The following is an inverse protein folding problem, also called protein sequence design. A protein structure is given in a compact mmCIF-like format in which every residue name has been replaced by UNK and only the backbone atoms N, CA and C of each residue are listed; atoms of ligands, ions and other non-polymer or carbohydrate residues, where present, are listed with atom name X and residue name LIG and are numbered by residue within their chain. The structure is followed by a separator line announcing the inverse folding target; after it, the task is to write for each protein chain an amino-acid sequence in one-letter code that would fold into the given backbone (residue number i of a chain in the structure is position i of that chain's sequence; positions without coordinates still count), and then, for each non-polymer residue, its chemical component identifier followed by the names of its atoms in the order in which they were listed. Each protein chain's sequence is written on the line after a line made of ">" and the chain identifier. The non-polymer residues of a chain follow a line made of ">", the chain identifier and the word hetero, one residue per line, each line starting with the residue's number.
data_IF_977205890634
#
_entry.id   IF_977205890634
#
_cell.length_a   1.000
_cell.length_b   1.000
_cell.length_c   1.000
_cell.angle_alpha   90.00
_cell.angle_beta   90.00
_cell.angle_gamma   90.00
#
_symmetry.space_group_name_H-M   'P 1'
#
loop_
_entity.id
_entity.type
_entity.pdbx_description
1 polymer ?
#
# COMPACT_ATOMS: atom_id res chain seq x y z
N UNK A 1 81.83 -8.26 -30.12
CA UNK A 1 80.42 -7.72 -29.89
C UNK A 1 80.44 -7.94 -28.34
N UNK A 2 79.81 -7.02 -27.98
CA UNK A 2 79.89 -6.73 -26.47
C UNK A 2 78.77 -7.26 -25.42
N UNK A 3 78.91 -8.45 -24.50
CA UNK A 3 77.71 -9.16 -24.17
C UNK A 3 76.76 -8.30 -23.60
N UNK A 4 76.71 -7.51 -23.17
CA UNK A 4 75.65 -6.28 -22.46
C UNK A 4 74.99 -5.90 -23.69
N UNK A 5 75.44 -5.37 -25.07
CA UNK A 5 74.54 -5.13 -25.84
C UNK A 5 74.03 -6.37 -26.13
N UNK A 6 73.88 -7.21 -26.48
CA UNK A 6 73.06 -8.58 -26.61
C UNK A 6 72.31 -8.52 -25.98
N UNK A 7 72.40 -8.81 -24.20
CA UNK A 7 71.31 -9.15 -23.58
C UNK A 7 70.23 -7.57 -23.69
N UNK A 8 70.69 -5.90 -23.94
CA UNK A 8 69.66 -5.26 -23.96
C UNK A 8 69.07 -5.55 -25.27
N UNK A 9 69.65 -6.34 -26.24
CA UNK A 9 68.86 -5.69 -27.02
C UNK A 9 67.82 -7.31 -27.19
N UNK A 10 67.88 -8.21 -26.53
CA UNK A 10 67.35 -9.25 -26.13
C UNK A 10 65.88 -9.03 -24.99
N UNK A 11 66.29 -8.08 -24.58
CA UNK A 11 65.40 -7.65 -22.88
C UNK A 11 64.59 -6.59 -23.91
N UNK A 12 64.84 -5.59 -25.02
CA UNK A 12 63.78 -4.68 -25.82
C UNK A 12 63.02 -5.81 -26.66
N UNK A 13 63.62 -7.04 -26.88
CA UNK A 13 62.23 -8.01 -27.76
C UNK A 13 61.69 -8.40 -27.00
N UNK A 14 61.35 -8.59 -25.49
CA UNK A 14 61.08 -9.49 -25.02
C UNK A 14 59.85 -8.70 -24.59
N UNK A 15 60.05 -7.49 -24.73
CA UNK A 15 58.89 -6.04 -24.14
C UNK A 15 57.77 -5.95 -25.47
N UNK A 16 58.34 -5.56 -26.68
CA UNK A 16 57.78 -5.26 -27.78
C UNK A 16 56.49 -6.26 -28.01
N UNK A 17 56.64 -7.77 -27.14
CA UNK A 17 55.63 -8.85 -27.27
C UNK A 17 54.22 -8.57 -27.16
N UNK A 18 53.65 -7.85 -26.73
CA UNK A 18 52.45 -7.67 -25.87
C UNK A 18 52.12 -6.31 -26.02
N UNK A 19 51.76 -5.41 -26.98
CA UNK A 19 51.47 -4.38 -27.60
C UNK A 19 50.06 -5.36 -28.88
N UNK A 20 49.71 -6.05 -28.82
CA UNK A 20 48.12 -6.15 -29.70
C UNK A 20 47.55 -5.07 -29.35
N UNK A 21 47.63 -4.09 -30.37
CA UNK A 21 46.83 -2.65 -30.53
C UNK A 21 45.05 -3.59 -30.05
N UNK A 22 45.35 -3.02 -28.99
CA UNK A 22 43.68 -2.86 -28.00
C UNK A 22 42.92 -1.69 -28.93
N UNK A 23 42.04 -2.50 -30.31
CA UNK A 23 41.18 -1.40 -30.53
C UNK A 23 39.99 -0.97 -29.85
N UNK A 24 40.28 0.36 -29.81
CA UNK A 24 39.55 1.06 -28.60
C UNK A 24 38.07 1.04 -29.08
N UNK A 25 38.18 1.22 -30.21
CA UNK A 25 36.76 0.83 -31.26
C UNK A 25 35.76 0.10 -30.88
N UNK A 26 35.63 -0.38 -29.39
CA UNK A 26 34.31 -1.62 -29.12
C UNK A 26 33.05 -0.66 -29.19
N UNK A 27 31.91 -1.17 -30.33
CA UNK A 27 30.93 -0.73 -30.32
C UNK A 27 30.21 -1.48 -29.02
N UNK A 28 29.79 -0.88 -27.94
CA UNK A 28 28.33 -1.63 -26.86
C UNK A 28 27.21 -1.67 -27.72
N UNK A 29 26.88 -2.99 -27.99
CA UNK A 29 25.61 -3.67 -28.66
C UNK A 29 24.98 -3.91 -27.55
N UNK A 30 23.75 -3.06 -27.31
CA UNK A 30 22.77 -3.55 -26.22
C UNK A 30 22.16 -4.75 -26.45
N UNK A 31 22.27 -5.96 -25.46
CA UNK A 31 21.88 -7.48 -25.60
C UNK A 31 20.45 -7.54 -25.86
N UNK A 32 19.96 -8.26 -26.59
CA UNK A 32 18.80 -8.59 -28.16
C UNK A 32 17.63 -7.64 -26.85
N UNK A 33 17.65 -9.00 -25.73
CA UNK A 33 16.80 -8.48 -24.61
C UNK A 33 15.99 -7.25 -24.29
N UNK A 34 16.86 -6.51 -24.14
CA UNK A 34 16.98 -4.76 -24.09
C UNK A 34 16.88 -3.71 -25.29
N UNK A 35 17.49 -4.46 -26.67
CA UNK A 35 16.98 -3.81 -27.74
C UNK A 35 15.98 -3.80 -28.04
N UNK A 36 14.86 -4.68 -27.98
CA UNK A 36 13.65 -4.98 -28.26
C UNK A 36 12.36 -3.88 -27.34
N UNK A 37 12.76 -3.09 -26.43
CA UNK A 37 12.54 -2.32 -25.92
C UNK A 37 13.12 -0.55 -26.49
N UNK A 38 13.84 -0.40 -27.16
CA UNK A 38 14.53 0.85 -27.60
C UNK A 38 13.79 1.76 -28.62
N UNK A 39 12.53 1.21 -28.72
CA UNK A 39 11.67 2.33 -29.33
C UNK A 39 10.83 2.40 -27.98
N UNK A 40 10.72 2.34 -26.67
CA UNK A 40 10.33 3.10 -25.24
C UNK A 40 11.21 4.97 -25.32
N UNK A 41 12.49 4.49 -25.54
CA UNK A 41 13.09 6.01 -25.44
C UNK A 41 12.74 7.23 -26.10
N UNK A 42 11.80 6.94 -27.05
CA UNK A 42 11.01 7.70 -27.36
C UNK A 42 9.78 8.65 -26.83
N UNK A 43 9.83 7.80 -25.77
CA UNK A 43 8.13 8.41 -25.15
C UNK A 43 8.88 8.99 -23.72
N UNK A 44 8.24 9.67 -23.43
CA UNK A 44 8.44 10.83 -21.73
C UNK A 44 7.99 9.78 -21.00
N UNK A 45 8.31 10.52 -19.64
CA UNK A 45 7.82 9.42 -18.18
C UNK A 45 6.50 9.81 -18.62
N UNK A 46 5.18 8.81 -17.60
CA UNK A 46 4.26 8.92 -17.86
C UNK A 46 3.11 10.34 -17.10
N UNK A 47 3.72 10.20 -16.43
CA UNK A 47 3.18 11.35 -15.62
C UNK A 47 3.25 12.83 -16.20
N UNK A 48 4.14 13.28 -17.27
CA UNK A 48 4.91 14.25 -18.41
C UNK A 48 3.28 14.16 -19.36
N UNK A 49 2.77 12.80 -19.93
CA UNK A 49 1.90 13.05 -20.20
C UNK A 49 0.10 13.88 -20.11
N UNK A 50 0.45 13.73 -18.47
CA UNK A 50 -0.73 14.44 -17.79
C UNK A 50 -0.88 15.50 -16.50
N UNK A 51 0.30 16.34 -17.42
CA UNK A 51 0.79 17.45 -16.26
C UNK A 51 -0.36 18.60 -16.56
N UNK A 52 -1.25 18.89 -17.98
CA UNK A 52 -2.21 19.78 -18.00
C UNK A 52 -2.84 19.42 -17.49
N UNK A 53 -3.26 18.63 -16.82
CA UNK A 53 -4.81 17.57 -15.98
C UNK A 53 -4.17 18.14 -14.53
N UNK A 54 -4.58 19.12 -13.70
CA UNK A 54 -4.12 19.40 -12.41
C UNK A 54 -5.19 18.36 -11.61
N UNK A 55 -5.99 18.26 -11.60
CA UNK A 55 -7.24 17.10 -10.88
C UNK A 55 -7.24 15.95 -11.69
N UNK A 56 -5.94 15.22 -11.80
CA UNK A 56 -5.71 13.96 -12.35
C UNK A 56 -4.89 13.39 -11.90
N UNK A 57 -4.64 12.16 -11.10
CA UNK A 57 -3.61 11.77 -10.53
C UNK A 57 -3.57 10.68 -11.09
N UNK A 58 -2.03 10.21 -12.04
CA UNK A 58 -1.36 8.70 -12.00
C UNK A 58 -1.01 7.67 -11.18
N UNK A 59 -1.87 7.52 -10.14
CA UNK A 59 -1.42 6.16 -9.00
C UNK A 59 -0.66 4.83 -9.47
N UNK A 60 0.43 4.64 -8.35
CA UNK A 60 0.80 3.27 -8.77
C UNK A 60 0.73 2.60 -7.36
N UNK A 61 0.33 1.48 -7.05
CA UNK A 61 0.37 0.35 -5.71
C UNK A 61 2.04 0.14 -5.73
N UNK A 62 2.87 0.75 -4.83
CA UNK A 62 3.70 0.01 -4.50
C UNK A 62 4.13 -0.98 -3.46
N UNK A 63 5.26 -2.08 -2.95
CA UNK A 63 5.60 -2.34 -2.16
C UNK A 63 6.22 -1.85 -1.20
N UNK A 64 6.07 -1.22 0.08
CA UNK A 64 6.33 -0.53 1.06
C UNK A 64 8.30 -0.81 1.07
N UNK A 65 8.23 -1.92 1.16
CA UNK A 65 9.56 -2.44 1.80
C UNK A 65 10.90 -2.14 0.37
N UNK A 66 10.30 -2.39 -0.73
CA UNK A 66 11.10 -2.09 -1.80
C UNK A 66 11.20 -0.72 -2.09
N UNK A 67 10.40 -0.19 -1.71
CA UNK A 67 9.59 1.82 -2.27
C UNK A 67 10.66 2.17 -0.84
N UNK A 68 10.92 1.91 -0.12
CA UNK A 68 11.89 2.18 1.11
C UNK A 68 13.27 2.02 1.02
N UNK A 69 13.53 0.73 0.10
CA UNK A 69 15.37 1.06 -0.39
C UNK A 69 15.58 1.89 -1.22
N UNK A 70 14.82 2.88 -1.86
CA UNK A 70 15.28 3.77 -2.65
C UNK A 70 16.02 3.80 -4.27
N UNK A 71 15.67 2.39 -4.17
CA UNK A 71 16.43 1.46 -5.38
C UNK A 71 15.56 1.48 -6.23
N UNK A 72 15.41 0.11 -7.95
CA UNK A 72 14.77 0.96 -9.13
C UNK A 72 12.87 1.16 -8.81
N UNK A 73 12.35 0.39 -7.65
CA UNK A 73 11.00 0.91 -7.22
C UNK A 73 10.74 1.86 -7.15
N UNK A 74 12.01 2.84 -5.98
CA UNK A 74 11.54 4.20 -5.82
C UNK A 74 11.59 5.22 -7.50
N UNK A 75 12.77 4.73 -7.70
CA UNK A 75 13.35 5.80 -9.09
C UNK A 75 12.00 5.49 -10.12
N UNK A 76 11.32 4.32 -10.73
CA UNK A 76 10.37 3.98 -11.42
C UNK A 76 8.83 4.91 -10.79
N UNK A 77 8.71 4.62 -9.84
CA UNK A 77 8.03 5.37 -9.22
C UNK A 77 7.69 6.86 -9.16
N UNK A 78 8.66 7.47 -9.06
CA UNK A 78 8.86 9.00 -8.63
C UNK A 78 9.16 9.59 -10.07
N UNK A 79 9.39 8.74 -11.33
CA UNK A 79 9.60 9.27 -12.49
C UNK A 79 8.61 9.25 -13.31
N UNK A 80 7.40 8.38 -12.89
CA UNK A 80 6.68 7.72 -14.07
C UNK A 80 5.13 8.53 -13.44
N UNK A 81 4.96 8.19 -11.99
CA UNK A 81 4.02 8.57 -11.04
C UNK A 81 3.33 9.62 -10.67
N UNK A 82 2.30 10.22 -9.96
CA UNK A 82 2.40 11.42 -9.44
C UNK A 82 1.38 11.13 -7.88
N UNK A 83 0.94 10.03 -7.54
CA UNK A 83 0.57 9.36 -6.59
C UNK A 83 0.92 8.02 -6.42
N UNK A 84 1.06 7.76 -5.41
CA UNK A 84 0.96 6.09 -4.72
C UNK A 84 0.30 5.90 -4.02
N UNK A 85 0.06 4.46 -3.48
CA UNK A 85 -0.61 3.91 -2.77
C UNK A 85 0.11 2.55 -2.23
N UNK A 86 0.56 2.52 -0.58
CA UNK A 86 0.89 0.83 0.16
C UNK A 86 0.56 0.19 -0.37
N UNK A 87 0.27 -0.45 -0.73
CA UNK A 87 -0.45 -1.98 -1.03
C UNK A 87 -0.57 -2.46 -0.23
N UNK A 88 -0.42 -3.50 0.67
CA UNK A 88 -0.78 -3.95 1.68
C UNK A 88 -0.11 -3.51 3.42
N UNK A 89 0.74 -2.64 3.03
CA UNK A 89 1.11 -2.23 4.46
C UNK A 89 0.03 -1.07 5.39
N UNK A 90 -0.32 -0.83 4.59
CA UNK A 90 -1.48 -0.01 5.36
C UNK A 90 -2.66 -0.33 5.81
N UNK A 91 -2.85 -2.14 5.19
CA UNK A 91 -4.08 -2.42 5.72
C UNK A 91 -4.11 -2.54 7.62
N UNK A 92 -5.01 -2.92 7.89
CA UNK A 92 -5.17 -3.23 9.36
C UNK A 92 -4.02 -4.23 9.91
N UNK A 93 -4.39 -5.20 9.52
CA UNK A 93 -3.68 -6.47 9.76
C UNK A 93 -1.84 -6.12 10.09
N UNK A 94 -1.56 -5.36 9.34
CA UNK A 94 -0.24 -5.15 8.53
C UNK A 94 0.58 -3.64 10.63
N UNK A 95 -0.53 -3.18 10.48
CA UNK A 95 -0.19 -1.78 11.65
C UNK A 95 -0.54 -2.76 12.55
N UNK A 96 -1.25 -3.38 12.72
CA UNK A 96 -2.27 -4.05 14.26
C UNK A 96 -2.06 -5.32 14.62
N UNK A 97 -1.18 -5.47 15.74
CA UNK A 97 -1.17 -7.11 15.93
C UNK A 97 -2.74 -7.74 16.69
N UNK A 98 -2.26 -9.18 17.25
CA UNK A 98 -2.96 -9.59 17.69
C UNK A 98 -3.65 -9.73 19.27
N UNK A 99 -2.62 -8.45 19.66
CA UNK A 99 -2.77 -8.14 20.81
C UNK A 99 -3.15 -6.67 20.83
N UNK A 100 -3.41 -5.82 20.23
CA UNK A 100 -4.00 -4.84 19.50
C UNK A 100 -2.64 -3.76 19.74
N UNK A 101 -1.63 -3.79 19.61
CA UNK A 101 -0.29 -3.31 19.35
C UNK A 101 0.16 -3.17 18.28
N UNK A 102 0.34 -1.57 18.06
CA UNK A 102 0.22 -1.29 17.05
C UNK A 102 1.99 -0.38 16.77
N UNK A 103 1.98 -0.80 15.19
CA UNK A 103 3.54 -0.22 14.40
C UNK A 103 3.30 0.75 13.32
N UNK A 104 3.81 1.69 12.95
CA UNK A 104 3.04 2.55 12.18
C UNK A 104 4.87 3.06 11.40
N UNK A 105 5.83 2.57 11.91
CA UNK A 105 7.08 3.21 11.65
C UNK A 105 7.19 2.93 10.06
N UNK A 106 7.10 1.45 9.30
CA UNK A 106 7.42 1.31 8.20
C UNK A 106 6.81 2.12 7.33
N UNK A 107 5.25 2.24 7.81
CA UNK A 107 4.48 3.29 6.83
C UNK A 107 4.49 4.80 6.81
N UNK A 108 5.04 5.41 7.94
CA UNK A 108 5.74 6.71 8.31
C UNK A 108 6.51 6.56 7.53
N UNK A 109 7.52 5.68 7.30
CA UNK A 109 8.72 5.84 6.70
C UNK A 109 8.65 6.08 5.09
N UNK A 110 7.53 4.98 4.84
CA UNK A 110 7.05 5.06 2.83
C UNK A 110 6.29 6.78 2.81
N UNK A 111 5.67 7.11 3.35
CA UNK A 111 4.98 8.63 3.44
C UNK A 111 5.91 9.29 3.43
N UNK A 112 6.74 9.30 4.08
CA UNK A 112 7.36 10.46 4.06
C UNK A 112 8.44 10.32 2.93
N UNK A 113 8.87 9.32 2.69
CA UNK A 113 9.74 8.95 1.15
C UNK A 113 9.01 9.37 0.45
N UNK A 114 7.82 9.30 0.08
CA UNK A 114 7.21 9.38 -1.03
C UNK A 114 6.78 11.19 -0.99
N UNK A 115 6.05 11.55 -0.23
CA UNK A 115 5.77 13.23 0.18
C UNK A 115 7.53 13.83 -0.19
N UNK A 116 8.83 13.47 0.56
CA UNK A 116 9.91 14.16 0.23
C UNK A 116 10.20 13.65 -1.15
N UNK A 117 9.70 13.05 -2.65
CA UNK A 117 9.68 12.64 -4.02
C UNK A 117 8.48 13.56 -4.36
N UNK A 118 7.85 14.24 -3.91
CA UNK A 118 7.02 15.12 -4.31
C UNK A 118 5.31 14.08 -4.88
N UNK A 119 5.02 13.15 -3.84
CA UNK A 119 4.11 11.97 -4.79
C UNK A 119 3.19 12.39 -3.58
N UNK A 120 1.64 12.38 -3.88
CA UNK A 120 0.81 12.29 -3.26
C UNK A 120 0.88 11.21 -2.65
N UNK A 121 -0.10 10.77 -1.58
CA UNK A 121 -0.04 9.34 -0.80
C UNK A 121 -1.61 8.94 -0.76
N UNK A 122 -2.21 7.86 -1.42
CA UNK A 122 -3.31 7.36 -1.19
C UNK A 122 -3.58 6.71 -0.12
N UNK A 123 -4.07 6.56 1.06
CA UNK A 123 -4.16 6.08 1.80
C UNK A 123 -5.66 5.05 1.75
N UNK A 124 -4.89 3.72 1.49
CA UNK A 124 -5.61 2.68 1.61
C UNK A 124 -5.00 1.23 2.78
N UNK A 125 -6.35 1.11 3.13
CA UNK A 125 -7.79 1.15 3.96
C UNK A 125 -8.29 1.64 4.95
N UNK A 126 -8.85 2.19 5.76
CA UNK A 126 -8.99 2.18 7.12
C UNK A 126 -9.87 0.97 7.58
N UNK A 127 -10.87 0.36 6.69
CA UNK A 127 -11.13 -0.59 7.18
C UNK A 127 -10.84 -1.68 5.66
N UNK A 128 -11.03 -2.69 5.72
CA UNK A 128 -11.66 -3.89 4.68
C UNK A 128 -11.75 -4.90 4.63
N UNK A 129 -12.72 -5.79 4.39
CA UNK A 129 -13.22 -6.94 4.73
C UNK A 129 -12.22 -8.62 5.52
N UNK A 130 -11.41 -8.28 4.84
CA UNK A 130 -9.66 -9.24 4.87
C UNK A 130 -8.48 -8.36 5.43
N UNK A 131 -7.40 -9.37 5.94
CA UNK A 131 -6.29 -8.49 6.43
C UNK A 131 -6.32 -7.41 7.60
N UNK A 132 -7.62 -8.28 8.36
CA UNK A 132 -7.56 -7.38 9.74
C UNK A 132 -7.20 -8.51 10.91
N UNK A 133 -7.07 -7.75 11.98
CA UNK A 133 -6.48 -8.56 12.96
C UNK A 133 -7.58 -9.17 13.94
N UNK A 134 -8.02 -10.35 13.54
CA UNK A 134 -9.19 -10.86 14.01
C UNK A 134 -9.43 -11.49 15.40
N UNK A 135 -8.34 -11.58 15.87
CA UNK A 135 -8.26 -12.02 17.38
C UNK A 135 -8.23 -10.77 18.15
N UNK A 136 -7.86 -10.10 17.45
CA UNK A 136 -7.76 -8.60 18.27
C UNK A 136 -9.33 -8.11 18.44
N UNK A 137 -10.02 -7.83 17.08
CA UNK A 137 -11.23 -7.45 16.65
C UNK A 137 -12.01 -8.23 17.28
N UNK A 138 -12.17 -9.39 17.69
CA UNK A 138 -12.76 -10.64 18.47
C UNK A 138 -12.57 -10.37 20.07
N UNK A 139 -11.87 -10.01 20.10
CA UNK A 139 -11.52 -9.63 21.83
C UNK A 139 -12.37 -8.20 22.15
N UNK A 140 -12.09 -6.86 21.28
CA UNK A 140 -12.90 -5.87 21.91
C UNK A 140 -14.80 -5.87 21.81
N UNK A 141 -15.31 -7.25 20.98
CA UNK A 141 -16.67 -7.52 21.31
C UNK A 141 -17.24 -8.46 21.35
N UNK A 142 -16.10 -8.85 22.68
CA UNK A 142 -16.21 -9.92 23.43
C UNK A 142 -17.62 -9.37 24.42
N UNK A 143 -18.45 -10.53 24.49
CA UNK A 143 -19.69 -10.14 25.27
C UNK A 143 -18.72 -9.62 26.77
N UNK A 144 -19.29 -7.99 26.98
CA UNK A 144 -19.60 -7.73 28.09
C UNK A 144 -21.09 -8.33 29.30
N UNK A 145 -20.84 -8.66 29.92
CA UNK A 145 -22.10 -9.08 30.79
C UNK A 145 -22.47 -8.16 31.57
N UNK A 146 -23.57 -7.49 30.48
CA UNK A 146 -24.72 -6.27 30.64
C UNK A 146 -24.81 -6.44 32.05
N UNK A 147 -24.79 -4.95 32.78
CA UNK A 147 -25.81 -5.24 33.88
C UNK A 147 -26.96 -6.20 34.20
N UNK A 148 -27.87 -7.06 34.98
CA UNK A 148 -29.20 -7.21 34.83
C UNK A 148 -29.81 -5.95 34.65
N UNK A 149 -30.81 -6.14 33.44
CA UNK A 149 -31.58 -5.52 33.13
C UNK A 149 -33.00 -5.13 34.23
N UNK A 150 -32.61 -3.83 35.14
CA UNK A 150 -33.19 -3.66 36.02
C UNK A 150 -34.72 -2.89 35.55
N UNK A 151 -35.57 -3.82 35.35
CA UNK A 151 -36.82 -2.85 35.20
C UNK A 151 -37.22 -2.29 33.88
N UNK A 152 -36.48 -2.67 32.83
CA UNK A 152 -36.90 -2.02 31.86
C UNK A 152 -37.21 -3.21 30.82
N UNK A 153 -39.02 -3.17 30.23
CA UNK A 153 -39.77 -3.87 29.50
C UNK A 153 -38.81 -3.79 28.19
N UNK A 154 -37.88 -4.52 27.74
CA UNK A 154 -37.43 -4.63 26.42
C UNK A 154 -38.54 -4.92 25.44
N UNK A 155 -38.54 -4.63 24.21
CA UNK A 155 -39.49 -5.26 23.38
C UNK A 155 -38.56 -6.13 22.83
N UNK A 156 -38.96 -7.37 22.66
CA UNK A 156 -38.99 -8.43 22.50
C UNK A 156 -38.76 -8.94 20.83
N UNK A 157 -38.15 -8.62 19.75
CA UNK A 157 -38.23 -8.80 18.74
C UNK A 157 -37.50 -10.58 17.81
N UNK A 158 -38.80 -11.38 17.65
CA UNK A 158 -38.56 -12.41 17.37
C UNK A 158 -38.92 -12.80 15.45
N UNK A 159 -37.31 -12.48 14.95
CA UNK A 159 -37.69 -12.59 13.30
C UNK A 159 -38.03 -14.37 12.83
N UNK A 160 -39.40 -14.44 12.12
CA UNK A 160 -39.94 -15.81 12.20
C UNK A 160 -38.92 -16.60 11.19
N UNK A 161 -38.12 -15.80 10.20
CA UNK A 161 -37.66 -16.41 8.92
C UNK A 161 -36.45 -15.66 8.56
N UNK A 162 -35.00 -16.60 8.61
CA UNK A 162 -33.94 -16.48 8.36
C UNK A 162 -33.27 -16.35 7.02
N UNK A 163 -34.58 -16.28 6.49
CA UNK A 163 -34.23 -16.15 4.89
C UNK A 163 -35.10 -15.16 4.14
N UNK A 164 -35.36 -14.11 5.19
CA UNK A 164 -36.22 -12.98 4.88
C UNK A 164 -35.15 -11.76 4.34
N UNK A 165 -35.55 -10.92 3.66
CA UNK A 165 -34.66 -9.60 2.78
C UNK A 165 -34.94 -8.72 4.19
N UNK A 166 -33.23 -8.26 4.61
CA UNK A 166 -32.83 -7.33 5.72
C UNK A 166 -33.58 -6.49 5.82
N UNK A 167 -35.09 -5.65 4.83
CA UNK A 167 -35.46 -4.87 4.79
C UNK A 167 -37.27 -5.56 5.78
N UNK A 168 -37.07 -6.80 5.81
CA UNK A 168 -38.17 -7.47 6.28
C UNK A 168 -38.28 -7.24 7.86
N UNK A 169 -37.44 -6.54 8.36
CA UNK A 169 -37.03 -6.66 9.70
C UNK A 169 -37.37 -5.28 10.35
N UNK A 170 -38.19 -4.52 9.70
CA UNK A 170 -38.55 -2.79 9.91
C UNK A 170 -38.86 -2.93 11.12
N UNK A 171 -38.51 -1.98 12.22
CA UNK A 171 -39.51 -1.75 13.36
C UNK A 171 -39.71 0.09 13.43
N UNK A 172 -40.97 0.10 13.47
CA UNK A 172 -41.13 1.89 13.31
C UNK A 172 -41.79 1.84 14.68
N UNK A 173 -41.59 2.90 15.26
CA UNK A 173 -42.11 3.16 16.65
C UNK A 173 -42.70 4.52 17.01
N UNK A 174 -43.74 4.85 16.83
CA UNK A 174 -44.41 5.96 16.95
C UNK A 174 -43.78 7.00 17.90
N UNK A 175 -43.63 8.28 17.94
CA UNK A 175 -43.38 9.14 19.15
C UNK A 175 -44.71 9.69 19.77
N UNK A 176 -44.71 9.83 21.11
CA UNK A 176 -45.63 9.98 22.13
C UNK A 176 -45.63 12.04 20.97
N UNK A 177 -44.70 12.20 20.65
CA UNK A 177 -44.87 13.56 20.39
C UNK A 177 -43.90 14.13 19.33
N UNK A 178 -44.70 14.63 18.26
CA UNK A 178 -43.32 14.81 17.07
C UNK A 178 -42.18 15.71 17.33
N UNK A 179 -41.11 15.01 16.56
CA UNK A 179 -39.77 16.08 16.38
C UNK A 179 -40.16 17.41 15.82
N UNK A 180 -39.65 18.49 16.77
CA UNK A 180 -39.90 19.67 16.56
C UNK A 180 -38.58 20.22 15.62
N UNK A 181 -38.99 21.03 14.65
CA UNK A 181 -38.01 21.55 13.81
C UNK A 181 -36.64 22.25 14.68
N UNK A 182 -35.67 22.31 14.29
CA UNK A 182 -34.90 23.02 15.17
C UNK A 182 -34.06 22.81 16.59
N UNK A 183 -34.38 21.29 17.10
CA UNK A 183 -34.06 20.50 18.22
C UNK A 183 -33.18 19.27 17.86
N UNK A 184 -31.87 19.18 18.22
CA UNK A 184 -31.69 18.06 18.33
C UNK A 184 -31.89 17.21 19.67
N UNK A 185 -31.66 15.60 18.83
CA UNK A 185 -32.21 14.58 19.12
C UNK A 185 -31.18 13.40 19.46
N UNK A 186 -31.41 12.33 20.63
CA UNK A 186 -30.40 11.57 21.10
C UNK A 186 -31.34 10.21 20.61
N UNK A 187 -31.06 9.46 19.81
CA UNK A 187 -31.23 8.08 19.80
C UNK A 187 -30.87 7.22 20.46
N UNK A 188 -31.13 6.42 21.48
CA UNK A 188 -30.09 5.19 21.72
C UNK A 188 -30.71 3.89 21.79
N UNK A 189 -30.19 2.92 21.79
CA UNK A 189 -30.96 2.03 21.40
C UNK A 189 -29.89 0.63 22.00
N UNK A 190 -29.89 0.08 22.88
CA UNK A 190 -29.92 -0.96 23.52
C UNK A 190 -30.20 -2.52 22.86
N UNK A 191 -29.55 -3.42 22.06
CA UNK A 191 -30.05 -3.93 21.50
C UNK A 191 -29.16 -5.57 21.64
N UNK A 192 -29.82 -6.55 21.84
CA UNK A 192 -29.14 -7.72 22.42
C UNK A 192 -29.42 -8.90 21.79
N UNK A 193 -28.83 -9.55 20.30
CA UNK A 193 -29.47 -10.61 20.16
C UNK A 193 -29.07 -12.17 20.90
N UNK A 194 -30.56 -12.95 21.07
CA UNK A 194 -29.98 -14.49 21.25
C UNK A 194 -28.78 -15.08 20.79
N UNK A 195 -28.82 -15.30 19.43
CA UNK A 195 -27.30 -15.80 18.90
C UNK A 195 -26.40 -14.71 18.37
N UNK A 196 -25.32 -15.65 18.43
CA UNK A 196 -23.67 -15.16 18.41
C UNK A 196 -23.69 -14.72 16.52
N UNK A 197 -24.17 -13.48 16.11
CA UNK A 197 -23.50 -13.50 14.64
C UNK A 197 -24.75 -12.85 13.65
N UNK A 198 -25.65 -12.80 14.19
CA UNK A 198 -26.62 -11.74 13.38
C UNK A 198 -27.02 -10.77 13.79
N UNK A 199 -26.23 -10.06 13.61
CA UNK A 199 -26.98 -8.54 13.42
C UNK A 199 -26.10 -7.99 12.43
#
# INVERSE_FOLDING_TARGET
>A
MNKQILVSALGAMLLASCADHFDQNFETVRPDKEAQYGYLEQYDALKEYIKDRPNFHLGIGTAVDEYNKKELVYALTNSNFNETVAGNAMKMASCVADDGSMDFEKVKEYVKNATDAGLSVYGHTLAWHAQQPNKYLKGLIKDKELPPAENNPGLIITSGDPKAETYNYEIDYDLDEPLKAGKTYEISLNVRGTNPGTI
#
